data_IF_004589382261
#
_entry.id   IF_004589382261
#
_cell.length_a   1.000
_cell.length_b   1.000
_cell.length_c   1.000
_cell.angle_alpha   90.00
_cell.angle_beta   90.00
_cell.angle_gamma   90.00
#
_symmetry.space_group_name_H-M   'P 1'
#
loop_
_entity.id
_entity.type
_entity.pdbx_description
1 polymer ?
#
# COMPACT_ATOMS: atom_id res chain seq x y z
N UNK A 1 0.97 -28.99 9.03
CA UNK A 1 0.96 -27.57 7.91
C UNK A 1 0.17 -26.41 9.68
N UNK A 2 0.74 -25.53 9.40
CA UNK A 2 0.37 -24.15 9.33
C UNK A 2 -0.33 -23.49 8.55
N UNK A 3 -1.68 -23.54 9.01
CA UNK A 3 -2.97 -23.04 8.16
C UNK A 3 -2.59 -21.28 7.69
N UNK A 4 -2.35 -20.74 9.12
CA UNK A 4 -2.21 -19.34 9.09
C UNK A 4 -0.43 -18.61 8.21
N UNK A 5 0.33 -19.48 8.27
CA UNK A 5 1.44 -19.28 7.27
C UNK A 5 0.95 -20.29 5.60
N UNK A 6 0.04 -21.06 5.63
CA UNK A 6 -0.61 -21.39 4.17
C UNK A 6 -1.18 -20.40 3.71
N UNK A 7 -2.18 -19.26 4.30
CA UNK A 7 -2.99 -18.47 4.09
C UNK A 7 -2.02 -17.07 3.39
N UNK A 8 -1.03 -17.00 4.64
CA UNK A 8 -0.38 -15.52 4.18
C UNK A 8 0.27 -15.59 3.00
N UNK A 9 1.03 -16.71 2.75
CA UNK A 9 1.78 -17.10 1.83
C UNK A 9 1.16 -17.12 0.10
N UNK A 10 -0.37 -17.49 -0.08
CA UNK A 10 -1.48 -16.63 -0.93
C UNK A 10 -1.38 -15.95 -1.47
N UNK A 11 -1.63 -15.07 -0.23
CA UNK A 11 -2.14 -13.28 0.11
C UNK A 11 -0.73 -12.76 -0.39
N UNK A 12 0.62 -12.98 -0.22
CA UNK A 12 2.09 -12.70 -0.51
C UNK A 12 1.73 -13.05 -2.19
N UNK A 13 1.77 -14.21 -2.22
CA UNK A 13 1.89 -14.67 -3.85
C UNK A 13 0.75 -13.84 -4.62
N UNK A 14 -0.35 -13.30 -4.07
CA UNK A 14 -1.38 -12.62 -5.02
C UNK A 14 -0.79 -11.19 -5.25
N UNK A 15 -0.57 -10.94 -4.24
CA UNK A 15 0.29 -9.28 -4.42
C UNK A 15 0.90 -9.29 -5.05
N UNK A 16 2.13 -10.28 -5.14
CA UNK A 16 3.13 -10.25 -6.09
C UNK A 16 3.13 -9.93 -7.55
N UNK A 17 1.63 -11.56 -7.82
CA UNK A 17 1.16 -11.54 -8.86
C UNK A 17 0.79 -10.04 -9.99
N UNK A 18 0.01 -9.57 -8.48
CA UNK A 18 -1.01 -7.99 -8.86
C UNK A 18 0.76 -6.82 -9.27
N UNK A 19 1.56 -7.05 -8.44
CA UNK A 19 3.19 -5.84 -8.74
C UNK A 19 3.51 -6.15 -9.80
N UNK A 20 3.52 -7.66 -10.73
CA UNK A 20 3.91 -7.94 -11.65
C UNK A 20 3.11 -7.01 -13.15
N UNK A 21 1.61 -6.85 -12.64
CA UNK A 21 1.25 -6.44 -13.58
C UNK A 21 0.16 -5.34 -13.11
N UNK A 22 1.16 -4.16 -12.23
CA UNK A 22 0.62 -3.28 -11.72
C UNK A 22 -0.37 -1.94 -12.82
N UNK A 23 0.08 -1.69 -14.12
CA UNK A 23 -0.81 -1.26 -14.92
C UNK A 23 -1.79 -1.70 -14.85
N UNK A 24 -2.55 -2.94 -15.05
CA UNK A 24 -3.63 -3.17 -15.02
C UNK A 24 -4.78 -2.38 -14.46
N UNK A 25 -3.83 -2.06 -12.79
CA UNK A 25 -4.86 -1.34 -11.47
C UNK A 25 -4.59 0.07 -11.81
N UNK A 26 -4.07 0.60 -12.58
CA UNK A 26 -4.19 2.40 -13.15
C UNK A 26 -4.91 2.76 -14.18
N UNK A 27 -5.54 4.26 -12.98
CA UNK A 27 -6.32 4.62 -14.25
C UNK A 27 -5.83 5.00 -15.47
N UNK A 28 -4.78 5.31 -15.30
CA UNK A 28 -3.84 6.08 -16.43
C UNK A 28 -2.48 5.17 -16.56
N UNK A 29 -2.23 4.04 -17.36
CA UNK A 29 -1.35 2.99 -17.80
C UNK A 29 -0.30 4.04 -18.11
N UNK A 30 1.13 3.55 -17.76
CA UNK A 30 2.06 4.45 -18.40
C UNK A 30 2.53 5.56 -18.18
N UNK A 31 1.51 6.44 -17.02
CA UNK A 31 1.91 7.41 -16.25
C UNK A 31 1.19 7.69 -14.67
N UNK A 32 0.48 6.91 -14.38
CA UNK A 32 0.23 6.67 -12.71
C UNK A 32 1.40 6.04 -12.60
N UNK A 33 2.03 5.14 -12.95
CA UNK A 33 3.43 4.76 -12.43
C UNK A 33 4.92 4.70 -12.76
N UNK A 34 4.83 5.24 -13.53
CA UNK A 34 6.04 6.23 -14.33
C UNK A 34 7.08 7.21 -13.34
N UNK A 35 6.13 7.73 -12.28
CA UNK A 35 6.98 8.93 -11.64
C UNK A 35 7.63 7.73 -10.69
N UNK A 36 8.90 8.26 -10.28
CA UNK A 36 9.81 7.86 -8.53
C UNK A 36 8.72 7.81 -7.81
N UNK A 37 8.38 6.84 -7.15
CA UNK A 37 7.74 6.79 -6.21
C UNK A 37 8.49 6.19 -4.81
N UNK A 38 7.97 6.52 -3.80
CA UNK A 38 8.92 6.46 -2.68
C UNK A 38 8.01 5.44 -2.04
N UNK A 39 7.10 4.84 -2.31
CA UNK A 39 6.06 3.75 -1.88
C UNK A 39 6.00 3.11 -3.14
N UNK A 40 6.21 1.17 -2.83
CA UNK A 40 5.81 0.16 -3.91
C UNK A 40 4.05 -0.31 -4.58
N UNK A 41 3.95 -0.67 -5.19
CA UNK A 41 2.78 -1.00 -5.32
C UNK A 41 2.46 -2.07 -4.29
N UNK A 42 3.64 -3.02 -3.62
CA UNK A 42 3.23 -4.19 -2.94
C UNK A 42 2.51 -3.18 -1.69
N UNK A 43 3.26 -1.84 -1.00
CA UNK A 43 3.18 -1.97 -0.01
C UNK A 43 2.20 -1.11 -0.41
N UNK A 44 1.57 -0.24 -1.10
CA UNK A 44 0.50 0.12 -1.54
C UNK A 44 -0.98 -0.58 -1.17
N UNK A 45 -1.01 -1.92 -1.35
CA UNK A 45 -1.51 -2.64 -1.29
C UNK A 45 -1.39 -3.53 0.14
N UNK A 46 -0.47 -3.38 0.59
CA UNK A 46 -0.36 -4.47 2.15
C UNK A 46 -0.75 -3.49 3.09
N UNK A 47 -0.10 -2.39 3.01
CA UNK A 47 -0.70 -1.00 3.99
C UNK A 47 -2.33 -1.24 4.70
N UNK A 48 -2.84 -0.95 3.88
CA UNK A 48 -4.27 -1.30 4.32
C UNK A 48 -5.04 -2.31 5.02
N UNK A 49 -4.64 -3.33 4.87
CA UNK A 49 -4.96 -4.88 4.96
C UNK A 49 -4.22 -4.79 6.33
N UNK A 50 -2.93 -4.01 6.66
CA UNK A 50 -2.01 -4.51 8.24
C UNK A 50 -2.73 -3.46 8.90
N UNK A 51 -3.23 -2.19 8.13
CA UNK A 51 -3.51 -1.13 9.17
C UNK A 51 -4.28 -1.92 10.00
N UNK A 52 -4.37 -0.79 11.36
CA UNK A 52 -5.45 -0.85 13.12
C UNK A 52 -6.29 0.16 12.63
N UNK A 53 -6.90 0.76 13.52
CA UNK A 53 -7.66 1.28 13.79
C UNK A 53 -7.44 2.87 14.67
N UNK A 54 -5.78 3.12 14.25
CA UNK A 54 -5.13 4.27 14.36
C UNK A 54 -5.09 5.47 13.12
N UNK A 55 -4.70 6.57 13.43
CA UNK A 55 -4.31 7.54 12.25
C UNK A 55 -3.56 7.13 11.11
N UNK A 56 -3.93 7.17 10.52
CA UNK A 56 -3.00 6.83 8.80
C UNK A 56 -1.41 7.54 9.23
N UNK A 57 -1.61 8.29 9.97
CA UNK A 57 0.00 9.31 10.63
C UNK A 57 0.94 7.89 11.15
N UNK A 58 -0.10 8.05 12.09
CA UNK A 58 0.41 6.91 13.16
C UNK A 58 0.79 4.99 12.70
N UNK A 59 0.26 4.93 11.75
CA UNK A 59 -0.39 3.24 10.51
C UNK A 59 1.18 3.62 9.97
N UNK A 60 1.42 4.46 8.98
CA UNK A 60 2.25 4.52 8.14
C UNK A 60 3.85 4.45 9.00
N UNK A 61 4.21 5.22 9.83
CA UNK A 61 5.61 5.45 10.61
C UNK A 61 5.52 3.92 11.28
N UNK A 62 4.57 3.47 11.76
CA UNK A 62 4.36 1.63 12.14
C UNK A 62 4.85 0.54 11.00
N UNK A 63 3.82 0.62 10.17
CA UNK A 63 4.32 0.20 9.04
C UNK A 63 6.05 0.26 8.11
N UNK A 64 6.43 1.42 8.00
CA UNK A 64 7.64 1.30 8.03
C UNK A 64 8.48 1.39 8.98
N UNK A 65 8.19 0.72 10.44
CA UNK A 65 9.51 0.54 11.97
C UNK A 65 10.01 2.07 12.15
N UNK A 66 9.23 3.18 11.89
CA UNK A 66 9.38 4.19 12.45
C UNK A 66 10.82 4.77 11.69
N UNK A 67 11.60 4.74 10.97
CA UNK A 67 12.68 4.70 9.79
C UNK A 67 12.18 6.41 9.20
N UNK A 68 13.53 7.00 9.38
CA UNK A 68 13.51 8.57 9.10
C UNK A 68 12.92 8.52 7.54
N UNK A 69 13.38 7.55 6.77
CA UNK A 69 12.36 7.96 5.54
C UNK A 69 11.04 7.94 5.20
N UNK A 70 9.94 7.07 5.99
CA UNK A 70 9.30 6.72 6.66
C UNK A 70 8.37 8.16 5.55
N UNK A 71 6.83 7.32 4.62
CA UNK A 71 6.70 8.31 3.78
C UNK A 71 5.21 9.20 4.56
N UNK A 72 5.91 10.63 4.11
CA UNK A 72 4.69 11.45 4.62
C UNK A 72 3.11 11.16 4.45
N UNK A 73 1.90 11.74 5.20
CA UNK A 73 0.63 11.28 4.43
C UNK A 73 0.20 11.55 3.24
N UNK A 74 0.94 13.21 3.07
CA UNK A 74 0.48 13.56 1.67
C UNK A 74 1.31 13.30 0.46
N UNK A 75 2.53 12.25 0.56
CA UNK A 75 3.34 11.49 -0.33
C UNK A 75 2.31 10.22 -0.51
N UNK A 76 1.57 9.34 0.32
CA UNK A 76 0.57 7.93 0.66
C UNK A 76 -0.38 9.03 -0.28
N UNK A 77 -1.02 9.40 0.19
CA UNK A 77 -2.90 10.17 -0.64
C UNK A 77 -2.46 10.46 -1.94
N UNK A 78 -0.99 10.82 -2.64
CA UNK A 78 -0.84 11.03 -3.73
C UNK A 78 -0.94 9.94 -4.31
N UNK A 79 -0.31 8.64 -3.78
CA UNK A 79 -0.02 7.66 -4.43
C UNK A 79 -1.77 7.13 -4.75
N UNK A 80 -1.90 6.79 -3.58
CA UNK A 80 -3.49 6.00 -3.42
C UNK A 80 -4.54 7.55 -2.92
N UNK A 81 -4.69 8.03 -3.79
CA UNK A 81 -5.94 9.40 -4.05
C UNK A 81 -7.34 8.79 -3.45
N UNK A 82 -7.76 7.42 -4.18
CA UNK A 82 -8.82 7.50 -4.25
C UNK A 82 -9.13 6.72 -2.33
N UNK A 83 -8.32 6.13 -1.86
CA UNK A 83 -8.21 5.38 -0.42
C UNK A 83 -8.39 6.72 0.58
N UNK A 84 -7.02 7.96 0.37
CA UNK A 84 -7.67 9.23 1.05
C UNK A 84 -9.10 9.34 1.30
N UNK A 85 -9.63 9.82 0.04
CA UNK A 85 -10.44 10.36 -0.25
C UNK A 85 -11.26 9.79 0.79
N UNK A 86 -11.78 7.76 0.60
CA UNK A 86 -12.65 7.12 1.28
C UNK A 86 -12.39 7.21 2.85
N UNK A 87 -11.23 7.27 3.37
CA UNK A 87 -10.83 7.95 5.10
C UNK A 87 -11.05 9.58 5.48
N UNK A 88 -11.47 10.63 4.19
CA UNK A 88 -12.07 11.41 4.42
C UNK A 88 -13.25 11.94 4.65
N UNK A 89 -14.19 10.64 4.61
CA UNK A 89 -15.73 10.49 4.18
C UNK A 89 -16.31 9.36 4.63
N UNK A 90 -15.51 9.12 5.88
CA UNK A 90 -15.71 8.14 7.69
C UNK A 90 -14.65 8.66 8.14
#
# INVERSE_FOLDING_TARGET
MNYSVTVKNYLMSDIDAMASTSEAYALNPGKDFTRHRKISFKDLVLLPITMEAGTMRHELYKYFNYQEDTLSNSAYCRASPFYCQFLAEN
#
